data_IF_209006923123
#
_entry.id   IF_209006923123
#
_cell.length_a   1.000
_cell.length_b   1.000
_cell.length_c   1.000
_cell.angle_alpha   90.00
_cell.angle_beta   90.00
_cell.angle_gamma   90.00
#
_symmetry.space_group_name_H-M   'P 1'
#
loop_
_entity.id
_entity.type
_entity.pdbx_description
1 polymer ?
#
# COMPACT_ATOMS: atom_id res chain seq x y z
N UNK A 1 49.46 -2.63 -44.88
CA UNK A 1 48.14 -2.39 -45.15
C UNK A 1 47.97 -3.48 -44.72
N UNK A 2 46.95 -2.04 -42.79
CA UNK A 2 46.19 -2.96 -41.86
C UNK A 2 45.12 -2.28 -42.13
N UNK A 3 44.10 -3.06 -42.23
CA UNK A 3 42.64 -2.97 -41.53
C UNK A 3 42.09 -2.23 -40.57
N UNK A 4 41.40 -1.81 -40.06
CA UNK A 4 40.91 -1.06 -38.67
C UNK A 4 40.23 -1.92 -38.40
N UNK A 5 40.69 -2.48 -36.91
CA UNK A 5 39.88 -3.44 -35.88
C UNK A 5 38.42 -2.74 -35.82
N UNK A 6 36.97 -2.42 -36.12
CA UNK A 6 35.75 -2.16 -35.55
C UNK A 6 35.83 -2.72 -34.29
N UNK A 7 35.83 -2.46 -33.15
CA UNK A 7 35.71 -2.87 -31.76
C UNK A 7 34.09 -2.70 -31.59
N UNK A 8 33.68 -4.04 -32.15
CA UNK A 8 31.97 -3.63 -32.13
C UNK A 8 31.62 -4.10 -30.19
N UNK A 9 31.93 -3.04 -29.53
CA UNK A 9 31.45 -3.32 -27.91
C UNK A 9 30.01 -3.40 -28.02
N UNK A 10 29.57 -4.26 -27.77
CA UNK A 10 28.28 -4.56 -27.40
C UNK A 10 27.23 -3.42 -27.01
N UNK A 11 26.27 -3.04 -27.63
CA UNK A 11 25.49 -1.75 -26.81
C UNK A 11 24.57 -2.38 -26.04
N UNK A 12 24.63 -3.45 -25.99
CA UNK A 12 23.35 -3.51 -24.89
C UNK A 12 23.11 -3.33 -23.34
N UNK A 13 24.78 -2.71 -22.96
CA UNK A 13 25.11 -2.03 -21.55
C UNK A 13 24.31 -0.39 -22.14
N UNK A 14 24.32 -0.05 -23.06
CA UNK A 14 23.54 1.44 -22.89
C UNK A 14 22.51 1.12 -23.08
N UNK A 15 21.90 0.07 -23.97
CA UNK A 15 20.32 0.17 -23.74
C UNK A 15 20.13 -0.05 -22.26
N UNK A 16 20.29 -1.07 -21.34
CA UNK A 16 19.87 -1.43 -20.24
C UNK A 16 20.30 -0.21 -19.36
N UNK A 17 21.06 0.55 -19.42
CA UNK A 17 21.76 1.78 -18.61
C UNK A 17 21.45 2.93 -18.79
N UNK A 18 21.28 3.01 -20.02
CA UNK A 18 21.14 5.15 -20.62
C UNK A 18 20.46 4.49 -22.10
N UNK A 19 18.96 4.19 -22.30
CA UNK A 19 18.18 3.98 -23.58
C UNK A 19 18.04 5.07 -24.48
N UNK A 20 18.62 6.31 -23.63
CA UNK A 20 18.02 7.44 -23.61
C UNK A 20 18.62 8.02 -24.87
N UNK A 21 19.69 7.45 -25.43
CA UNK A 21 20.18 8.00 -26.86
C UNK A 21 19.86 6.91 -27.65
N UNK A 22 19.17 6.42 -27.56
CA UNK A 22 18.27 5.62 -28.65
C UNK A 22 16.61 5.70 -28.71
N UNK A 23 16.38 5.94 -27.56
CA UNK A 23 14.68 6.30 -27.77
C UNK A 23 14.87 7.57 -26.81
N UNK A 24 14.53 8.81 -27.56
CA UNK A 24 14.13 9.86 -26.86
C UNK A 24 12.81 10.95 -27.20
N UNK A 25 12.47 11.87 -26.12
CA UNK A 25 11.25 12.78 -27.03
C UNK A 25 10.03 11.95 -27.40
N UNK A 26 9.72 12.07 -28.12
CA UNK A 26 7.86 11.05 -28.95
C UNK A 26 7.85 10.34 -28.75
N UNK A 27 9.23 9.41 -29.34
CA UNK A 27 9.36 7.46 -28.86
C UNK A 27 9.58 6.88 -27.91
N UNK A 28 10.10 7.80 -26.87
CA UNK A 28 10.49 7.08 -25.60
C UNK A 28 9.08 7.68 -24.87
N UNK A 29 8.64 9.09 -25.11
CA UNK A 29 6.83 8.53 -24.56
C UNK A 29 6.26 7.50 -24.51
N UNK A 30 5.70 7.24 -25.68
CA UNK A 30 4.75 5.94 -26.76
C UNK A 30 5.24 5.14 -26.07
N UNK A 31 6.43 4.44 -26.00
CA UNK A 31 7.03 3.26 -25.67
C UNK A 31 6.67 3.57 -23.96
N UNK A 32 7.15 4.89 -23.06
CA UNK A 32 7.35 4.46 -21.79
C UNK A 32 5.34 4.35 -21.64
N UNK A 33 4.89 5.60 -21.84
CA UNK A 33 3.38 5.17 -21.75
C UNK A 33 2.41 4.01 -21.85
N UNK A 34 3.62 3.15 -22.79
CA UNK A 34 2.82 1.80 -22.84
C UNK A 34 2.98 0.45 -21.42
N UNK A 35 4.04 0.68 -21.30
CA UNK A 35 4.80 0.62 -19.74
C UNK A 35 4.00 0.81 -18.66
N UNK A 36 3.53 1.88 -18.36
CA UNK A 36 2.77 2.49 -17.32
C UNK A 36 1.65 2.06 -17.48
N UNK A 37 0.78 2.09 -18.64
CA UNK A 37 -0.55 1.58 -19.22
C UNK A 37 -0.50 0.21 -18.79
N UNK A 38 0.52 -0.20 -19.47
CA UNK A 38 0.23 -1.59 -18.49
C UNK A 38 0.70 -2.33 -17.44
N UNK A 39 1.45 -1.84 -16.75
CA UNK A 39 1.69 -1.78 -14.89
C UNK A 39 0.64 -1.39 -14.86
N UNK A 40 -0.19 -0.49 -14.87
CA UNK A 40 -1.66 0.39 -14.32
C UNK A 40 -2.55 -1.08 -14.56
N UNK A 41 -2.87 -1.25 -15.58
CA UNK A 41 -3.65 -2.12 -15.81
C UNK A 41 -3.67 -3.67 -14.96
N UNK A 42 -2.07 -3.92 -15.12
CA UNK A 42 -2.15 -5.35 -14.24
C UNK A 42 -2.57 -5.24 -12.84
N UNK A 43 -1.97 -3.63 -12.73
CA UNK A 43 -2.62 -3.33 -11.12
C UNK A 43 -3.86 -3.26 -10.71
N UNK A 44 -4.71 -2.94 -11.38
CA UNK A 44 -6.33 -2.74 -11.60
C UNK A 44 -6.66 -3.92 -11.83
N UNK A 45 -6.06 -5.26 -11.89
CA UNK A 45 -6.57 -6.48 -11.65
C UNK A 45 -5.89 -7.14 -10.25
N UNK A 46 -4.88 -7.28 -10.63
CA UNK A 46 -4.35 -7.35 -9.19
C UNK A 46 -4.08 -6.76 -7.86
N UNK A 47 -4.48 -5.78 -7.49
CA UNK A 47 -4.58 -4.80 -6.33
C UNK A 47 -3.68 -4.47 -6.06
N UNK A 48 -2.49 -4.03 -6.89
CA UNK A 48 -1.50 -3.16 -6.29
C UNK A 48 -1.14 -1.82 -7.69
N UNK A 49 -0.61 -0.79 -6.60
CA UNK A 49 -0.71 0.70 -7.12
C UNK A 49 0.46 1.38 -6.93
N UNK A 50 1.24 1.68 -8.05
CA UNK A 50 2.59 3.00 -7.37
C UNK A 50 1.82 3.84 -7.20
N UNK A 51 1.65 4.08 -5.47
CA UNK A 51 1.17 5.42 -4.90
C UNK A 51 1.83 6.26 -4.63
N UNK A 52 3.18 5.97 -5.30
CA UNK A 52 4.05 7.09 -5.37
C UNK A 52 4.79 7.43 -6.30
N UNK A 53 5.99 8.09 -6.69
CA UNK A 53 7.35 7.63 -7.50
C UNK A 53 8.01 6.97 -7.19
N UNK A 54 8.15 6.48 -5.99
CA UNK A 54 8.69 5.27 -5.76
C UNK A 54 8.02 3.96 -4.96
N UNK A 55 7.01 4.42 -4.00
CA UNK A 55 6.19 3.74 -3.34
C UNK A 55 5.14 2.76 -4.00
N UNK A 56 5.32 1.94 -4.28
CA UNK A 56 4.58 0.27 -5.06
C UNK A 56 4.01 -0.15 -3.65
N UNK A 57 2.60 -0.39 -3.37
CA UNK A 57 1.67 -0.95 -2.20
C UNK A 57 0.99 -2.03 -2.87
N UNK A 58 0.46 -2.79 -2.29
CA UNK A 58 -0.87 -3.69 -2.39
C UNK A 58 -2.23 -3.02 -1.75
N UNK A 59 -3.08 -2.80 -2.74
CA UNK A 59 -4.46 -1.45 -2.19
C UNK A 59 -5.67 -2.24 -2.14
N UNK A 60 -6.71 -1.38 -1.86
CA UNK A 60 -7.99 -2.59 -2.37
C UNK A 60 -8.81 -2.24 -3.40
N UNK A 61 -9.30 -3.08 -4.05
CA UNK A 61 -10.10 -3.02 -5.30
C UNK A 61 -10.69 -1.95 -5.41
N UNK A 62 -10.20 -1.25 -6.68
CA UNK A 62 -10.98 0.08 -6.97
C UNK A 62 -11.26 -0.25 -8.54
N UNK A 63 -11.70 0.57 -9.10
CA UNK A 63 -12.25 0.52 -10.23
C UNK A 63 -11.04 0.74 -11.37
N UNK A 64 -10.53 0.12 -12.46
CA UNK A 64 -9.49 0.09 -13.16
C UNK A 64 -9.13 1.40 -13.14
N UNK A 65 -9.94 2.39 -13.37
CA UNK A 65 -9.41 3.60 -13.67
C UNK A 65 -9.05 4.42 -12.27
N UNK A 66 -8.80 3.93 -11.75
CA UNK A 66 -8.12 4.51 -10.06
C UNK A 66 -6.57 4.11 -10.74
N UNK A 67 -6.14 2.56 -10.88
CA UNK A 67 -4.77 2.40 -11.16
C UNK A 67 -4.30 3.06 -12.13
N UNK A 68 -5.42 3.62 -13.24
CA UNK A 68 -4.49 4.09 -14.18
C UNK A 68 -4.16 5.77 -14.05
N UNK A 69 -5.37 5.97 -13.45
CA UNK A 69 -5.30 7.99 -12.85
C UNK A 69 -3.73 7.46 -12.01
N UNK A 70 -3.57 6.83 -11.07
CA UNK A 70 -2.79 6.60 -9.78
C UNK A 70 -1.01 6.74 -10.89
N UNK A 71 -1.37 5.58 -11.98
CA UNK A 71 0.31 5.43 -12.40
C UNK A 71 0.71 6.62 -13.65
N UNK A 72 -0.39 7.15 -14.46
CA UNK A 72 -0.43 8.78 -14.61
C UNK A 72 0.00 9.51 -14.07
N UNK A 73 -0.53 9.81 -12.22
CA UNK A 73 0.27 10.72 -11.20
C UNK A 73 1.52 10.42 -11.41
N UNK A 74 1.76 9.38 -10.62
CA UNK A 74 3.26 8.61 -10.34
C UNK A 74 4.48 9.11 -10.98
N UNK A 75 3.72 9.56 -12.77
CA UNK A 75 4.87 9.48 -13.68
C UNK A 75 4.92 11.20 -14.04
N UNK A 76 3.44 12.14 -13.94
CA UNK A 76 3.35 13.26 -14.55
C UNK A 76 3.76 14.42 -13.74
N UNK A 77 3.34 14.18 -12.20
CA UNK A 77 3.62 15.08 -11.00
C UNK A 77 5.30 15.14 -11.09
N UNK A 78 6.23 14.08 -11.26
CA UNK A 78 7.74 14.27 -10.82
C UNK A 78 8.21 15.00 -12.20
N UNK A 79 7.71 14.09 -13.43
CA UNK A 79 8.20 15.17 -14.61
C UNK A 79 8.24 16.27 -14.42
N UNK A 80 7.05 17.11 -13.80
CA UNK A 80 6.54 18.62 -14.20
C UNK A 80 7.53 19.08 -12.81
N UNK A 81 7.98 18.52 -11.94
CA UNK A 81 8.63 18.94 -11.12
C UNK A 81 9.90 19.03 -11.71
N UNK A 82 10.97 17.96 -12.12
CA UNK A 82 12.08 17.63 -12.92
C UNK A 82 11.93 18.91 -13.74
N UNK A 83 11.16 18.72 -14.87
CA UNK A 83 11.04 20.01 -15.59
C UNK A 83 11.13 21.08 -15.62
N UNK A 84 10.60 21.69 -14.23
CA UNK A 84 10.40 22.90 -13.70
C UNK A 84 12.45 23.09 -12.89
N UNK A 85 12.48 22.11 -12.34
CA UNK A 85 13.56 22.04 -11.33
C UNK A 85 14.73 21.94 -12.64
N UNK A 86 14.89 21.38 -14.01
CA UNK A 86 15.49 21.87 -14.71
C UNK A 86 15.96 22.43 -15.53
N UNK A 87 14.66 23.63 -16.05
CA UNK A 87 14.58 24.83 -16.14
C UNK A 87 15.38 25.70 -15.51
N UNK A 88 15.22 25.72 -14.58
CA UNK A 88 16.10 26.50 -13.39
C UNK A 88 17.28 26.42 -13.43
N UNK A 89 17.97 25.20 -13.83
CA UNK A 89 19.42 25.35 -13.60
C UNK A 89 20.12 24.64 -14.97
N UNK A 90 19.26 24.31 -16.24
CA UNK A 90 20.04 24.56 -17.04
C UNK A 90 20.30 25.39 -17.45
N UNK A 91 21.49 25.42 -18.46
CA UNK A 91 22.09 25.96 -19.60
C UNK A 91 21.78 26.27 -20.82
N UNK A 92 20.61 25.45 -20.93
CA UNK A 92 20.01 25.27 -22.62
C UNK A 92 19.03 24.76 -22.67
N UNK A 93 18.43 25.24 -23.80
CA UNK A 93 16.84 25.11 -23.55
C UNK A 93 15.97 23.55 -23.60
N UNK A 94 15.20 24.04 -22.41
CA UNK A 94 14.62 22.43 -21.84
C UNK A 94 13.37 22.02 -22.95
N UNK A 95 13.51 21.07 -23.69
CA UNK A 95 12.41 20.58 -24.14
C UNK A 95 11.32 19.64 -23.27
N UNK A 96 10.03 19.97 -23.22
CA UNK A 96 9.08 19.16 -22.52
C UNK A 96 8.56 17.45 -22.79
N UNK A 97 8.43 17.83 -23.76
CA UNK A 97 8.82 16.17 -24.64
C UNK A 97 9.99 15.29 -24.48
N UNK A 98 11.14 15.88 -24.45
CA UNK A 98 12.46 15.21 -23.89
C UNK A 98 12.22 15.07 -22.71
N UNK A 99 11.92 15.33 -21.72
CA UNK A 99 11.54 15.44 -19.95
C UNK A 99 10.55 14.28 -19.82
N UNK A 100 9.79 14.83 -20.41
CA UNK A 100 7.79 13.72 -20.14
C UNK A 100 8.13 12.45 -20.38
N UNK A 101 8.83 12.19 -22.13
CA UNK A 101 9.09 10.89 -22.88
C UNK A 101 10.27 9.89 -22.31
N UNK A 102 11.14 10.74 -22.13
CA UNK A 102 12.33 9.34 -21.13
C UNK A 102 12.34 9.42 -19.83
N UNK A 103 11.46 10.23 -19.34
CA UNK A 103 10.87 10.15 -17.46
C UNK A 103 9.89 9.25 -17.74
N UNK A 104 8.94 9.33 -18.64
CA UNK A 104 8.20 7.99 -18.80
C UNK A 104 8.46 6.69 -19.03
N UNK A 105 9.72 6.71 -20.35
CA UNK A 105 10.78 5.40 -20.62
C UNK A 105 11.75 4.81 -19.39
N UNK A 106 11.78 5.42 -18.49
CA UNK A 106 12.52 5.21 -17.42
C UNK A 106 12.07 4.44 -15.84
N UNK A 107 10.54 4.41 -16.72
CA UNK A 107 9.56 3.89 -15.50
C UNK A 107 9.10 2.26 -15.87
N UNK A 108 10.25 1.67 -17.15
CA UNK A 108 10.05 0.93 -17.57
C UNK A 108 10.43 -0.47 -16.81
N UNK A 109 11.25 -0.55 -15.21
CA UNK A 109 11.30 -1.36 -14.82
C UNK A 109 10.57 -1.68 -13.72
N UNK A 110 9.38 -0.39 -13.62
CA UNK A 110 8.08 -0.32 -12.78
C UNK A 110 7.44 -1.83 -13.63
N UNK A 111 7.45 -2.17 -15.04
CA UNK A 111 6.33 -3.25 -15.46
C UNK A 111 7.04 -4.60 -14.74
N UNK A 112 8.52 -4.61 -14.69
CA UNK A 112 8.95 -5.55 -14.36
C UNK A 112 8.82 -6.12 -13.22
N UNK A 113 8.13 -5.31 -11.91
CA UNK A 113 8.35 -4.77 -10.54
C UNK A 113 6.74 -5.34 -10.76
N UNK A 114 5.73 -5.22 -11.78
CA UNK A 114 4.42 -5.43 -11.70
C UNK A 114 4.14 -6.96 -12.16
N UNK A 115 4.94 -7.45 -13.20
CA UNK A 115 5.24 -8.89 -13.78
C UNK A 115 5.74 -9.66 -12.60
N UNK A 116 6.51 -9.57 -11.95
CA UNK A 116 6.83 -9.86 -10.98
C UNK A 116 5.72 -10.72 -9.95
N UNK A 117 5.12 -8.79 -9.30
CA UNK A 117 4.49 -9.35 -8.26
C UNK A 117 3.03 -9.87 -8.38
N UNK A 118 2.60 -9.87 -9.60
CA UNK A 118 1.51 -11.02 -10.48
C UNK A 118 2.12 -12.61 -10.59
N UNK A 119 2.96 -12.67 -10.45
CA UNK A 119 3.42 -14.14 -10.73
C UNK A 119 2.82 -15.03 -9.61
N UNK A 120 2.36 -15.99 -9.71
CA UNK A 120 1.81 -17.19 -9.11
C UNK A 120 2.48 -17.33 -7.61
N UNK A 121 3.51 -17.70 -7.38
CA UNK A 121 4.21 -18.16 -6.10
C UNK A 121 4.77 -16.88 -5.12
N UNK A 122 4.70 -15.98 -5.97
CA UNK A 122 4.67 -14.28 -5.27
C UNK A 122 2.95 -14.04 -4.55
N UNK A 123 2.41 -14.17 -5.36
CA UNK A 123 0.68 -13.99 -4.94
C UNK A 123 -0.04 -15.18 -3.36
N UNK A 124 1.13 -16.46 -3.68
CA UNK A 124 0.47 -17.11 -2.90
C UNK A 124 1.10 -16.65 -1.59
N UNK A 125 2.34 -16.38 -2.17
CA UNK A 125 3.23 -16.26 -0.50
C UNK A 125 2.99 -14.75 0.11
N UNK A 126 2.21 -14.03 -0.68
CA UNK A 126 1.06 -12.56 -0.28
C UNK A 126 0.20 -13.46 0.78
N UNK A 127 -0.25 -14.15 0.01
CA UNK A 127 -1.44 -14.57 0.60
C UNK A 127 -1.76 -15.27 1.79
N UNK A 128 -0.23 -16.25 2.11
CA UNK A 128 -0.20 -16.96 3.24
C UNK A 128 0.66 -16.34 4.26
N UNK A 129 1.46 -15.04 3.55
CA UNK A 129 1.84 -14.06 4.70
C UNK A 129 0.61 -13.18 5.45
N UNK A 130 -0.20 -12.80 4.79
CA UNK A 130 -1.37 -12.08 4.83
C UNK A 130 -2.48 -12.52 5.98
N UNK A 131 -2.48 -13.91 5.65
CA UNK A 131 -3.64 -14.86 6.33
C UNK A 131 -2.84 -15.35 7.34
N UNK A 132 -1.66 -15.76 7.71
CA UNK A 132 -1.13 -16.75 8.75
C UNK A 132 0.20 -15.98 9.64
N UNK A 133 0.38 -14.69 8.90
CA UNK A 133 1.59 -14.34 9.44
C UNK A 133 3.47 -14.54 9.16
N UNK A 134 4.42 -13.82 9.62
CA UNK A 134 5.18 -14.38 8.94
C UNK A 134 6.00 -15.82 9.58
N UNK A 135 5.29 -15.93 11.10
CA UNK A 135 6.25 -17.24 11.84
C UNK A 135 5.79 -18.05 11.28
N UNK A 136 4.45 -18.58 11.05
CA UNK A 136 4.14 -19.61 10.07
C UNK A 136 4.27 -20.02 8.68
N UNK A 137 4.79 -19.41 7.85
CA UNK A 137 6.09 -19.59 6.53
C UNK A 137 6.91 -20.50 6.96
N UNK A 138 7.03 -21.38 5.67
CA UNK A 138 8.10 -22.47 5.53
C UNK A 138 9.33 -21.95 5.02
N UNK A 139 10.65 -22.48 5.76
CA UNK A 139 11.82 -22.24 4.89
C UNK A 139 11.91 -21.50 3.72
N UNK A 140 11.07 -22.24 3.17
CA UNK A 140 11.17 -22.06 1.83
C UNK A 140 10.70 -20.56 1.10
N UNK A 141 9.67 -20.35 2.02
CA UNK A 141 8.10 -19.37 1.70
C UNK A 141 9.22 -18.36 1.74
N UNK A 142 9.86 -17.93 2.99
CA UNK A 142 10.67 -17.31 3.89
C UNK A 142 12.20 -16.68 2.80
N UNK A 143 12.61 -18.04 2.35
CA UNK A 143 13.91 -17.44 1.48
C UNK A 143 13.36 -17.05 0.26
N UNK A 144 12.05 -17.21 -0.40
CA UNK A 144 11.38 -16.84 -2.10
C UNK A 144 10.91 -15.38 -1.76
N UNK A 145 10.23 -14.93 -0.40
CA UNK A 145 10.00 -13.60 0.22
C UNK A 145 11.47 -12.45 -0.34
N UNK A 146 12.52 -13.19 0.88
CA UNK A 146 13.67 -12.51 0.66
C UNK A 146 14.42 -12.18 -0.15
N UNK A 147 14.67 -13.45 -1.46
CA UNK A 147 14.75 -12.93 -2.77
C UNK A 147 14.34 -12.48 -3.90
N UNK A 148 12.92 -12.04 -3.63
CA UNK A 148 11.73 -11.17 -4.48
C UNK A 148 12.06 -9.60 -3.60
N UNK A 149 12.26 -9.64 -2.86
CA UNK A 149 12.66 -8.58 -2.06
C UNK A 149 13.84 -7.60 -2.56
N UNK A 150 14.65 -8.70 -2.54
CA UNK A 150 16.16 -7.70 -2.94
C UNK A 150 16.22 -7.47 -4.82
N UNK A 151 14.92 -8.21 -5.39
CA UNK A 151 14.83 -8.45 -6.92
C UNK A 151 14.04 -7.27 -6.79
N UNK A 152 13.18 -7.01 -5.78
CA UNK A 152 12.67 -5.34 -5.49
C UNK A 152 13.01 -4.03 -6.20
N UNK A 153 14.07 -4.22 -4.14
CA UNK A 153 14.84 -3.44 -4.44
C UNK A 153 15.56 -3.08 -5.82
N UNK A 154 16.41 -3.98 -6.12
CA UNK A 154 17.08 -3.88 -7.54
C UNK A 154 16.98 -3.05 -8.60
N UNK A 155 15.23 -3.45 -8.78
CA UNK A 155 14.63 -2.93 -9.84
C UNK A 155 13.82 -1.67 -9.85
N UNK A 156 13.94 -0.99 -8.44
CA UNK A 156 13.36 0.12 -7.82
C UNK A 156 14.84 1.07 -7.77
N UNK A 157 16.31 0.52 -7.51
CA UNK A 157 17.56 1.26 -8.01
C UNK A 157 17.24 1.73 -9.28
N UNK A 158 17.34 0.44 -10.09
CA UNK A 158 17.59 0.57 -11.91
C UNK A 158 16.57 1.76 -11.97
N UNK A 159 14.99 1.60 -11.72
CA UNK A 159 14.57 2.77 -12.27
C UNK A 159 14.49 4.17 -11.74
N UNK A 160 15.13 4.12 -10.37
CA UNK A 160 15.43 5.70 -10.07
C UNK A 160 17.32 6.56 -10.84
N UNK A 161 17.83 4.95 -10.86
CA UNK A 161 19.01 5.78 -11.66
C UNK A 161 18.46 5.84 -13.27
N UNK A 162 17.68 5.41 -14.39
CA UNK A 162 17.40 5.66 -15.34
C UNK A 162 16.59 6.93 -14.78
N UNK A 163 15.88 7.28 -14.00
CA UNK A 163 14.98 8.30 -14.00
C UNK A 163 16.16 9.67 -13.89
N UNK A 164 16.87 9.61 -12.84
CA UNK A 164 18.27 10.53 -13.12
C UNK A 164 19.21 10.65 -14.23
N UNK A 165 19.45 9.69 -15.04
CA UNK A 165 19.77 9.72 -16.73
C UNK A 165 19.02 10.59 -17.66
N UNK A 166 17.32 10.11 -17.67
CA UNK A 166 16.66 10.83 -18.45
C UNK A 166 16.57 12.47 -17.82
N UNK A 167 16.72 12.85 -16.92
CA UNK A 167 16.65 13.99 -16.43
C UNK A 167 17.86 14.93 -16.66
N UNK A 168 19.32 14.79 -16.42
CA UNK A 168 20.52 14.75 -16.47
C UNK A 168 20.52 15.05 -18.00
N UNK A 169 20.21 14.56 -18.88
CA UNK A 169 20.22 13.92 -20.75
C UNK A 169 19.12 15.30 -21.25
N UNK A 170 18.04 14.88 -20.73
CA UNK A 170 17.02 15.78 -21.21
C UNK A 170 17.12 17.14 -20.64
N UNK A 171 17.58 17.61 -19.47
CA UNK A 171 17.83 19.04 -19.59
C UNK A 171 19.14 19.75 -19.48
N UNK A 172 20.14 18.71 -20.32
CA UNK A 172 21.52 19.32 -20.45
C UNK A 172 22.13 19.53 -18.88
N UNK A 173 21.96 18.70 -17.79
CA UNK A 173 22.29 18.97 -16.36
C UNK A 173 23.19 18.06 -15.68
N UNK A 174 24.90 18.52 -15.28
CA UNK A 174 25.26 17.61 -14.19
C UNK A 174 25.95 18.26 -12.88
N UNK A 175 26.37 17.38 -12.09
CA UNK A 175 27.12 17.34 -10.83
C UNK A 175 26.54 17.51 -10.20
N UNK A 176 26.38 17.74 -8.31
CA UNK A 176 25.61 18.12 -7.41
C UNK A 176 24.62 18.91 -7.30
N UNK A 177 24.76 20.23 -8.12
CA UNK A 177 23.66 20.63 -8.40
C UNK A 177 22.02 20.06 -9.17
N UNK A 178 22.99 18.84 -9.98
CA UNK A 178 21.52 18.13 -10.27
C UNK A 178 20.93 17.07 -9.88
N UNK A 179 22.21 16.57 -8.89
CA UNK A 179 21.34 16.07 -8.01
C UNK A 179 20.41 15.87 -6.95
N UNK A 180 21.18 17.29 -6.38
CA UNK A 180 20.22 17.96 -5.13
C UNK A 180 18.64 18.84 -6.09
N UNK A 181 19.03 19.16 -7.14
CA UNK A 181 17.37 19.34 -7.72
C UNK A 181 16.43 17.73 -7.67
N UNK A 182 17.17 16.56 -8.09
CA UNK A 182 16.76 15.54 -9.05
C UNK A 182 15.70 14.81 -7.53
N UNK A 183 16.70 14.78 -6.47
CA UNK A 183 16.22 14.41 -5.19
C UNK A 183 15.25 15.57 -4.49
N UNK A 184 15.64 16.37 -4.30
CA UNK A 184 14.26 17.20 -3.87
C UNK A 184 12.65 16.90 -4.84
N UNK A 185 13.14 16.78 -6.23
CA UNK A 185 11.51 16.70 -6.68
C UNK A 185 11.46 15.60 -6.66
N UNK A 186 12.29 14.37 -6.86
CA UNK A 186 11.92 12.72 -5.86
C UNK A 186 10.86 12.92 -4.77
N UNK A 187 11.32 13.40 -4.05
CA UNK A 187 10.92 13.72 -2.50
C UNK A 187 9.81 14.49 -2.44
N UNK A 188 9.23 15.55 -3.43
CA UNK A 188 8.02 16.45 -3.39
C UNK A 188 7.30 15.72 -3.97
N UNK A 189 7.80 14.65 -5.00
CA UNK A 189 7.04 14.34 -6.16
C UNK A 189 6.34 13.10 -5.55
N UNK A 190 7.22 12.44 -4.54
CA UNK A 190 6.38 11.20 -3.20
C UNK A 190 5.35 11.82 -2.72
N UNK A 191 5.52 13.06 -1.96
CA UNK A 191 4.50 13.28 -1.07
C UNK A 191 3.13 14.13 -2.12
N UNK A 192 3.66 14.82 -3.59
CA UNK A 192 2.56 15.20 -4.40
C UNK A 192 1.20 14.14 -4.82
N UNK A 193 2.58 12.85 -5.26
CA UNK A 193 1.69 12.13 -5.93
C UNK A 193 0.94 11.14 -4.89
N UNK A 194 1.10 10.83 -3.92
CA UNK A 194 0.28 10.07 -2.42
C UNK A 194 -0.60 10.72 -2.02
N UNK A 195 -0.73 12.37 -1.65
CA UNK A 195 -1.51 13.32 -1.36
C UNK A 195 -2.77 13.34 -2.78
N UNK A 196 -2.38 13.50 -3.81
CA UNK A 196 -3.42 13.91 -4.97
C UNK A 196 -3.88 12.31 -5.41
N UNK A 197 -3.62 11.21 -5.01
CA UNK A 197 -3.49 9.61 -4.94
C UNK A 197 -4.91 9.43 -3.90
N UNK A 198 -5.03 10.10 -2.60
CA UNK A 198 -6.06 10.27 -1.70
C UNK A 198 -7.06 11.17 -2.60
N UNK A 199 -6.90 12.56 -3.03
CA UNK A 199 -8.02 12.70 -3.21
C UNK A 199 -8.59 12.64 -4.64
N UNK A 200 -8.35 11.32 -5.23
CA UNK A 200 -8.95 10.73 -6.11
C UNK A 200 -11.02 9.98 -5.91
N UNK A 201 -11.51 10.96 -6.71
CA UNK A 201 -12.89 10.46 -5.97
C UNK A 201 -13.10 8.44 -6.71
N UNK A 202 -13.34 8.05 -5.43
CA UNK A 202 -13.30 6.62 -5.51
C UNK A 202 -12.49 5.87 -4.79
N UNK A 203 -11.17 6.34 -4.53
CA UNK A 203 -10.56 6.16 -3.25
C UNK A 203 -11.88 5.85 -2.33
N UNK A 204 -11.83 4.81 -2.05
CA UNK A 204 -13.52 4.58 -0.81
C UNK A 204 -13.04 5.38 0.02
N UNK A 205 -14.01 6.68 0.49
CA UNK A 205 -15.12 7.19 1.46
C UNK A 205 -15.31 5.80 1.88
N UNK A 206 -14.81 5.12 3.08
CA UNK A 206 -15.17 3.43 3.48
C UNK A 206 -16.25 3.93 2.77
N UNK A 207 -16.89 2.41 2.39
CA UNK A 207 -18.27 2.21 2.22
C UNK A 207 -18.99 1.58 3.34
N UNK A 208 -19.87 2.97 3.65
CA UNK A 208 -21.32 3.06 4.33
C UNK A 208 -22.03 2.18 3.35
N UNK A 209 -21.76 0.98 3.62
CA UNK A 209 -22.77 0.30 2.87
C UNK A 209 -24.03 0.62 3.42
N UNK A 210 -24.75 1.53 2.36
CA UNK A 210 -25.99 1.36 2.35
C UNK A 210 -26.67 0.15 3.01
N UNK A 211 -27.46 0.06 4.26
CA UNK A 211 -28.37 -1.01 4.41
C UNK A 211 -28.39 -1.51 3.56
N UNK A 212 -28.44 -3.24 4.11
CA UNK A 212 -29.16 -4.30 3.95
C UNK A 212 -29.83 -4.79 5.04
N UNK A 213 -31.01 -5.01 5.30
CA UNK A 213 -31.97 -5.74 6.36
C UNK A 213 -31.26 -6.31 7.56
N UNK A 214 -30.25 -7.36 6.74
CA UNK A 214 -29.51 -8.45 7.58
C UNK A 214 -28.36 -7.85 8.75
N UNK A 215 -28.04 -6.59 7.93
CA UNK A 215 -26.76 -5.43 8.90
C UNK A 215 -27.31 -5.57 10.35
N UNK A 216 -28.42 -5.41 10.79
CA UNK A 216 -29.21 -4.67 11.50
C UNK A 216 -29.11 -5.42 12.92
N UNK A 217 -29.27 -6.98 13.10
CA UNK A 217 -28.72 -7.67 14.19
C UNK A 217 -27.58 -8.16 14.53
N UNK A 218 -26.63 -8.11 13.53
CA UNK A 218 -25.35 -8.60 13.92
C UNK A 218 -24.26 -7.19 14.29
N UNK A 219 -24.61 -6.13 14.25
CA UNK A 219 -23.73 -5.00 14.83
C UNK A 219 -24.43 -5.06 16.43
N UNK A 220 -25.10 -5.49 16.68
CA UNK A 220 -26.25 -5.06 17.83
C UNK A 220 -25.80 -6.44 18.53
N UNK A 221 -25.40 -7.68 17.87
CA UNK A 221 -25.06 -8.87 18.54
C UNK A 221 -23.47 -8.00 19.40
N UNK A 222 -22.63 -7.45 17.88
CA UNK A 222 -21.28 -7.20 18.86
C UNK A 222 -21.44 -6.67 19.54
N UNK A 223 -22.08 -5.27 19.29
CA UNK A 223 -21.97 -4.22 20.67
C UNK A 223 -22.84 -4.79 21.97
N UNK A 224 -23.39 -5.92 22.19
CA UNK A 224 -23.99 -7.10 23.14
C UNK A 224 -22.72 -7.71 23.90
N UNK A 225 -21.97 -8.22 23.42
CA UNK A 225 -20.97 -9.05 23.44
C UNK A 225 -19.61 -8.47 23.93
N UNK A 226 -19.64 -7.13 23.06
CA UNK A 226 -18.89 -6.51 23.89
C UNK A 226 -18.94 -5.61 24.99
N UNK A 227 -20.35 -5.20 25.22
CA UNK A 227 -20.75 -4.72 26.41
C UNK A 227 -21.10 -5.53 27.46
N UNK A 228 -21.05 -6.77 27.39
CA UNK A 228 -21.34 -7.64 28.40
C UNK A 228 -19.77 -8.04 28.94
N UNK A 229 -18.64 -8.55 28.10
CA UNK A 229 -17.51 -8.61 28.05
C UNK A 229 -16.79 -7.49 29.19
N UNK A 230 -16.96 -6.07 28.34
CA UNK A 230 -16.00 -4.89 29.41
C UNK A 230 -16.51 -4.30 30.17
N UNK A 231 -18.24 -4.63 30.62
CA UNK A 231 -18.50 -4.80 32.08
C UNK A 231 -18.21 -5.74 32.79
N UNK A 232 -18.50 -7.17 32.52
CA UNK A 232 -17.83 -8.10 33.36
C UNK A 232 -16.32 -7.72 33.70
N UNK A 233 -15.37 -7.29 32.82
CA UNK A 233 -14.07 -6.95 33.49
C UNK A 233 -14.49 -5.53 34.42
N UNK A 234 -14.79 -4.75 34.27
CA UNK A 234 -15.60 -3.31 35.20
C UNK A 234 -15.72 -3.85 36.85
N UNK A 235 -16.12 -5.12 36.49
CA UNK A 235 -16.46 -5.85 38.01
C UNK A 235 -15.91 -7.10 38.31
N UNK A 236 -15.02 -7.37 37.97
CA UNK A 236 -13.81 -8.20 37.82
C UNK A 236 -14.08 -9.52 37.96
N UNK A 237 -15.33 -9.77 36.88
CA UNK A 237 -15.38 -10.77 36.36
C UNK A 237 -14.84 -11.46 35.29
N UNK A 238 -14.10 -12.44 34.95
CA UNK A 238 -12.64 -12.88 33.40
C UNK A 238 -13.08 -13.86 33.53
N UNK A 239 -14.45 -14.20 33.05
CA UNK A 239 -14.95 -15.74 32.29
C UNK A 239 -14.30 -16.13 31.49
N UNK A 240 -14.62 -17.28 30.38
CA UNK A 240 -14.06 -18.00 29.58
C UNK A 240 -15.36 -18.04 28.66
N UNK A 241 -15.71 -17.18 27.79
CA UNK A 241 -16.41 -17.38 26.44
C UNK A 241 -16.98 -18.58 26.42
N UNK A 242 -18.02 -18.83 26.07
CA UNK A 242 -18.54 -20.17 25.76
C UNK A 242 -18.24 -20.62 24.15
N UNK A 243 -18.58 -21.82 24.22
CA UNK A 243 -18.72 -22.39 22.61
C UNK A 243 -19.89 -21.43 21.18
N UNK A 244 -20.73 -20.78 22.09
CA UNK A 244 -21.90 -20.21 21.26
C UNK A 244 -21.69 -18.97 21.06
N UNK A 245 -20.45 -18.16 22.11
CA UNK A 245 -20.00 -16.96 21.61
C UNK A 245 -18.88 -16.24 21.14
N UNK A 246 -17.83 -17.67 21.03
CA UNK A 246 -16.55 -17.04 20.35
C UNK A 246 -16.32 -18.58 19.48
N UNK A 247 -15.48 -18.54 18.76
CA UNK A 247 -14.92 -19.70 17.88
C UNK A 247 -13.72 -20.52 18.84
N UNK A 248 -13.40 -21.52 18.90
CA UNK A 248 -12.81 -22.38 19.70
C UNK A 248 -10.89 -21.30 19.98
N UNK A 249 -10.64 -21.42 18.68
CA UNK A 249 -9.31 -20.50 18.80
C UNK A 249 -8.95 -19.28 19.41
N UNK A 250 -10.09 -18.70 19.33
CA UNK A 250 -10.10 -17.27 20.22
C UNK A 250 -10.48 -17.24 21.18
N UNK A 251 -11.30 -18.42 22.19
CA UNK A 251 -11.41 -18.83 23.54
C UNK A 251 -10.40 -19.22 24.15
N UNK A 252 -9.60 -20.15 23.88
CA UNK A 252 -8.19 -20.88 24.12
C UNK A 252 -6.99 -19.53 24.09
N UNK A 253 -7.54 -18.61 22.90
CA UNK A 253 -6.45 -17.07 23.24
C UNK A 253 -7.04 -16.37 23.90
N UNK A 254 -7.97 -16.27 24.73
CA UNK A 254 -8.61 -15.25 25.33
C UNK A 254 -8.94 -15.74 27.59
N UNK A 255 -8.34 -15.86 27.71
CA UNK A 255 -8.45 -16.80 28.81
C UNK A 255 -8.77 -15.62 29.84
N UNK A 256 -9.22 -15.72 31.26
CA UNK A 256 -8.85 -15.48 32.41
C UNK A 256 -7.93 -14.44 32.60
N UNK A 257 -6.69 -15.10 32.27
CA UNK A 257 -5.96 -14.11 32.97
C UNK A 257 -5.07 -12.90 31.67
N UNK A 258 -5.08 -13.45 30.94
CA UNK A 258 -4.72 -12.42 29.75
C UNK A 258 -6.18 -11.22 29.47
N UNK A 259 -7.76 -12.08 29.57
CA UNK A 259 -8.59 -10.53 29.87
C UNK A 259 -8.23 -9.42 31.01
N UNK A 260 -7.84 -9.91 32.23
CA UNK A 260 -7.31 -8.91 33.85
C UNK A 260 -6.26 -8.53 32.96
N UNK A 261 -5.32 -8.93 32.75
CA UNK A 261 -4.30 -8.18 32.05
C UNK A 261 -4.34 -7.10 31.07
N UNK A 262 -5.38 -7.46 29.98
CA UNK A 262 -5.78 -6.10 29.21
C UNK A 262 -6.83 -5.42 30.04
N UNK A 263 -7.65 -5.47 30.77
CA UNK A 263 -8.17 -4.85 31.34
C UNK A 263 -7.69 -3.46 32.49
N UNK A 264 -6.33 -4.28 33.29
CA UNK A 264 -5.55 -3.17 33.55
C UNK A 264 -5.00 -2.32 32.94
N UNK A 265 -4.41 -2.31 31.64
CA UNK A 265 -3.87 -1.39 30.55
C UNK A 265 -4.95 -0.39 30.33
N UNK A 266 -6.14 -1.48 29.71
CA UNK A 266 -7.35 -0.43 29.17
C UNK A 266 -7.57 0.68 30.67
N UNK A 267 -7.61 0.14 31.73
CA UNK A 267 -7.61 0.83 32.44
C UNK A 267 -6.98 2.56 32.92
N UNK A 268 -5.69 1.69 32.52
CA UNK A 268 -4.54 3.02 32.72
C UNK A 268 -4.43 3.77 32.08
N UNK A 269 -5.32 3.30 30.63
CA UNK A 269 -4.63 4.14 29.21
C UNK A 269 -6.44 4.91 29.11
N UNK A 270 -7.21 4.44 29.62
CA UNK A 270 -8.99 5.04 28.95
C UNK A 270 -9.74 5.25 29.98
N UNK A 271 -9.48 4.65 31.20
CA UNK A 271 -10.18 4.86 32.51
C UNK A 271 -11.14 3.87 32.08
N UNK A 272 -12.52 3.89 33.15
CA UNK A 272 -13.87 2.88 33.27
C UNK A 272 -14.41 2.96 31.94
N UNK A 273 -14.66 2.12 31.78
CA UNK A 273 -16.15 1.68 30.46
C UNK A 273 -17.31 1.88 30.77
N UNK A 274 -17.86 3.01 30.14
CA UNK A 274 -19.14 3.43 30.32
C UNK A 274 -20.04 3.32 29.04
N UNK A 275 -19.66 2.61 28.13
CA UNK A 275 -20.23 2.26 26.67
C UNK A 275 -19.82 2.23 25.53
N UNK A 276 -20.98 1.77 24.29
CA UNK A 276 -20.18 1.51 22.81
C UNK A 276 -21.35 2.41 22.35
N UNK A 277 -20.52 3.25 20.95
CA UNK A 277 -21.51 4.06 20.22
C UNK A 277 -20.99 3.51 18.73
N UNK A 278 -21.72 2.88 17.91
CA UNK A 278 -21.38 2.37 16.85
C UNK A 278 -21.30 3.88 15.99
N UNK A 279 -20.18 2.93 14.78
CA UNK A 279 -19.49 3.89 14.09
C UNK A 279 -20.09 3.46 12.62
N UNK A 280 -19.31 2.12 12.25
CA UNK A 280 -19.20 1.59 11.09
C UNK A 280 -19.45 -0.34 11.06
N UNK A 281 -19.12 -0.78 10.07
CA UNK A 281 -19.17 -2.46 9.87
C UNK A 281 -18.63 -2.47 8.39
N UNK A 282 -17.19 -3.54 8.56
CA UNK A 282 -16.37 -3.65 7.75
C UNK A 282 -16.09 -5.13 7.53
N UNK A 283 -16.41 -5.20 6.16
CA UNK A 283 -16.22 -7.10 5.63
C UNK A 283 -14.69 -7.02 5.43
N UNK A 284 -13.95 -7.68 6.15
CA UNK A 284 -12.49 -7.98 5.80
C UNK A 284 -12.48 -8.61 4.39
N UNK A 285 -11.90 -7.55 3.24
CA UNK A 285 -11.74 -8.09 1.83
C UNK A 285 -10.91 -9.62 1.70
N UNK A 286 -10.17 -10.03 2.00
CA UNK A 286 -9.36 -11.76 2.39
C UNK A 286 -10.51 -12.79 2.99
N UNK A 287 -11.34 -12.39 3.75
CA UNK A 287 -12.33 -13.25 4.72
C UNK A 287 -13.72 -12.50 4.61
N UNK A 288 -14.49 -12.67 3.48
CA UNK A 288 -15.64 -11.98 3.47
C UNK A 288 -16.54 -12.27 4.60
N UNK A 289 -16.33 -13.51 5.07
CA UNK A 289 -17.31 -14.54 6.45
C UNK A 289 -16.88 -13.30 7.24
N UNK A 290 -16.33 -12.70 8.01
CA UNK A 290 -15.61 -12.15 8.74
C UNK A 290 -15.81 -10.76 8.54
N UNK A 291 -16.74 -9.93 9.46
CA UNK A 291 -17.13 -8.42 9.85
C UNK A 291 -16.59 -8.14 11.31
N UNK A 292 -15.29 -6.85 11.26
CA UNK A 292 -15.07 -5.96 12.20
C UNK A 292 -16.29 -5.10 11.81
N UNK A 293 -16.86 -4.54 13.46
CA UNK A 293 -18.21 -4.14 13.48
C UNK A 293 -17.05 -2.93 14.48
N UNK A 294 -16.97 -2.19 14.22
CA UNK A 294 -16.47 -0.46 14.81
C UNK A 294 -17.06 0.47 15.49
N UNK A 295 -16.66 0.48 16.41
CA UNK A 295 -17.57 1.04 17.76
C UNK A 295 -16.38 2.21 17.94
N UNK A 296 -17.18 2.99 18.77
CA UNK A 296 -15.93 4.22 19.49
C UNK A 296 -16.86 4.18 21.47
N UNK A 297 -16.10 3.89 21.72
CA UNK A 297 -15.28 3.06 23.25
C UNK A 297 -15.60 4.29 24.08
N UNK A 298 -16.64 4.76 24.71
CA UNK A 298 -17.07 5.48 25.84
C UNK A 298 -16.48 5.20 27.38
N UNK A 299 -15.47 5.86 27.54
CA UNK A 299 -14.66 5.60 28.62
C UNK A 299 -14.69 6.95 29.35
N UNK A 300 -14.32 6.98 30.87
CA UNK A 300 -14.06 8.28 31.55
C UNK A 300 -12.75 8.90 31.19
N UNK A 301 -11.61 8.87 30.14
CA UNK A 301 -10.83 9.57 30.20
C UNK A 301 -10.91 10.12 29.14
N UNK A 302 -10.94 8.86 27.78
CA UNK A 302 -10.92 8.82 26.47
C UNK A 302 -11.58 7.93 25.72
N UNK A 303 -11.99 8.45 24.19
CA UNK A 303 -12.77 7.56 22.97
C UNK A 303 -11.98 6.73 22.28
N UNK A 304 -11.70 5.99 22.63
CA UNK A 304 -10.80 4.57 22.28
C UNK A 304 -12.17 3.85 21.13
N UNK A 305 -11.26 3.61 20.00
CA UNK A 305 -11.86 2.49 18.84
C UNK A 305 -11.70 1.10 19.77
N UNK A 306 -13.30 0.71 19.81
CA UNK A 306 -13.36 -0.68 20.08
C UNK A 306 -13.90 -1.67 18.60
N UNK A 307 -12.89 -2.81 18.18
CA UNK A 307 -13.22 -3.62 16.97
C UNK A 307 -13.18 -4.86 17.78
N UNK A 308 -14.90 -5.42 17.39
CA UNK A 308 -15.36 -6.56 17.50
C UNK A 308 -15.45 -7.37 16.23
N UNK A 309 -14.85 -8.55 15.73
CA UNK A 309 -15.03 -9.74 14.86
C UNK A 309 -15.90 -10.15 15.21
N UNK A 310 -16.77 -10.62 14.20
CA UNK A 310 -17.69 -11.73 14.22
C UNK A 310 -18.10 -12.73 12.87
N UNK A 311 -17.83 -13.98 13.07
CA UNK A 311 -17.98 -14.56 11.78
C UNK A 311 -19.54 -14.94 11.46
N UNK A 312 -19.62 -15.63 10.04
CA UNK A 312 -21.09 -15.59 9.59
C UNK A 312 -22.27 -16.48 10.85
N UNK A 313 -21.30 -16.91 11.91
CA UNK A 313 -22.36 -17.48 12.69
C UNK A 313 -22.92 -16.42 13.82
N UNK A 314 -22.03 -15.39 13.80
CA UNK A 314 -22.41 -14.58 14.73
C UNK A 314 -20.94 -14.75 16.50
N UNK A 315 -20.43 -15.55 15.95
CA UNK A 315 -19.53 -16.28 16.89
C UNK A 315 -18.18 -14.96 16.79
N UNK A 316 -17.60 -15.05 17.62
CA UNK A 316 -16.09 -13.46 18.38
C UNK A 316 -15.54 -14.39 17.85
N UNK A 317 -14.67 -13.69 16.39
CA UNK A 317 -13.19 -13.93 16.56
C UNK A 317 -12.23 -13.17 16.64
N UNK A 318 -12.29 -11.86 17.38
CA UNK A 318 -11.79 -10.87 17.91
C UNK A 318 -12.46 -9.71 18.26
N UNK A 319 -11.61 -9.53 19.43
CA UNK A 319 -12.22 -8.11 19.74
C UNK A 319 -10.72 -7.17 20.72
N UNK A 320 -10.37 -5.83 19.91
CA UNK A 320 -9.36 -5.16 20.31
C UNK A 320 -9.62 -3.67 20.61
N UNK A 321 -8.85 -3.11 21.25
CA UNK A 321 -9.48 -1.95 22.27
C UNK A 321 -7.85 -0.84 21.94
N UNK A 322 -8.25 0.48 20.83
CA UNK A 322 -6.90 0.90 20.88
C UNK A 322 -7.30 2.59 20.26
N UNK A 323 -6.26 3.18 20.76
CA UNK A 323 -6.48 4.47 20.83
C UNK A 323 -7.30 5.41 19.50
N UNK A 324 -8.22 5.73 19.13
CA UNK A 324 -8.82 6.73 18.01
C UNK A 324 -8.13 6.73 16.74
N UNK A 325 -8.26 6.35 15.66
CA UNK A 325 -7.66 7.13 14.27
C UNK A 325 -8.73 7.21 13.55
N UNK A 326 -8.66 8.24 12.68
CA UNK A 326 -9.93 8.64 11.36
C UNK A 326 -9.99 7.71 10.76
N UNK A 327 -9.40 6.85 10.16
CA UNK A 327 -9.49 5.75 9.51
C UNK A 327 -8.96 4.46 10.27
N UNK A 328 -9.76 3.87 9.25
CA UNK A 328 -9.49 2.67 10.33
C UNK A 328 -8.43 1.30 9.75
N UNK A 329 -6.58 1.57 10.40
CA UNK A 329 -5.70 0.96 10.01
C UNK A 329 -5.76 -0.68 10.29
#
# INVERSE_FOLDING_TARGET
MDAPHTRTTSAWHLWLFNPFHFLAGGQALVWGLACIALTAWLGGIFDFRFTGVISFQRTAPAPLWHAIAQGLMAWAIPSALLYIGGRLISRSRVRPIDVFGTLALARAPGLLIALLVVSPPFRDLTTSLIAQGISHLSIAQLALLSSVGIVLILLLVWMVLLMYRAFAISCNVAGGRAIAVFIAAIALGEVATGTAGRLLPGTATPQTVASAPVQSEQHQLAAQLATQILQAHEQGRFEALGPEEAIESFRKAFTAEIQRHSYQQLRQLFGTFEGLDFVETHSIENQPHLLIHRFRGRYSTASPEVRVVLDQDGKLTGLWIKPWQDQMQ
#
